data_IF_026289672079
#
_entry.id   IF_026289672079
#
_cell.length_a   1.000
_cell.length_b   1.000
_cell.length_c   1.000
_cell.angle_alpha   90.00
_cell.angle_beta   90.00
_cell.angle_gamma   90.00
#
_symmetry.space_group_name_H-M   'P 1'
#
loop_
_entity.id
_entity.type
_entity.pdbx_description
1 polymer ?
#
# COMPACT_ATOMS: atom_id res chain seq x y z
N UNK A 1 17.01 13.44 -15.78
CA UNK A 1 16.04 13.07 -16.56
C UNK A 1 14.44 12.98 -15.99
N UNK A 2 13.63 13.04 -16.83
CA UNK A 2 12.21 13.54 -16.84
C UNK A 2 11.30 12.16 -16.83
N UNK A 3 10.17 12.38 -15.45
CA UNK A 3 9.10 11.38 -15.23
C UNK A 3 8.98 11.22 -16.74
N UNK A 4 7.96 9.77 -17.03
CA UNK A 4 7.26 9.16 -17.77
C UNK A 4 6.13 9.83 -18.08
N UNK A 5 5.50 10.99 -18.77
CA UNK A 5 4.17 11.42 -19.29
C UNK A 5 2.85 10.24 -18.92
N UNK A 6 2.90 8.91 -19.46
CA UNK A 6 1.95 7.80 -18.49
C UNK A 6 2.40 7.40 -17.31
N UNK A 7 3.01 7.70 -16.87
CA UNK A 7 3.49 7.65 -15.27
C UNK A 7 2.65 8.77 -14.45
N UNK A 8 3.32 10.14 -14.92
CA UNK A 8 2.66 11.45 -14.45
C UNK A 8 1.37 11.30 -14.65
N UNK A 9 0.67 11.32 -15.75
CA UNK A 9 -0.46 10.78 -15.87
C UNK A 9 -1.27 10.38 -15.12
N UNK A 10 -1.28 8.98 -15.03
CA UNK A 10 -1.79 8.03 -13.82
C UNK A 10 -1.56 8.49 -11.99
N UNK A 11 -0.55 9.05 -11.88
CA UNK A 11 -0.57 9.95 -10.56
C UNK A 11 -1.95 10.98 -10.41
N UNK A 12 -1.84 11.37 -11.85
CA UNK A 12 -2.53 13.13 -11.15
C UNK A 12 -4.30 12.42 -11.54
N UNK A 13 -4.34 11.25 -12.16
CA UNK A 13 -5.70 10.71 -11.74
C UNK A 13 -5.95 9.78 -10.89
N UNK A 14 -4.92 9.33 -10.65
CA UNK A 14 -4.55 8.63 -8.79
C UNK A 14 -5.35 10.25 -7.88
N UNK A 15 -4.64 11.24 -7.69
CA UNK A 15 -4.76 12.50 -6.99
C UNK A 15 -6.12 13.25 -6.92
N UNK A 16 -6.62 12.93 -8.19
CA UNK A 16 -7.98 13.55 -8.46
C UNK A 16 -8.91 12.85 -7.61
N UNK A 17 -9.10 11.48 -7.63
CA UNK A 17 -9.77 10.42 -7.06
C UNK A 17 -9.50 10.39 -5.40
N UNK A 18 -8.67 10.96 -4.48
CA UNK A 18 -8.01 10.83 -3.53
C UNK A 18 -9.00 12.23 -3.30
N UNK A 19 -9.53 12.17 -1.44
CA UNK A 19 -9.59 13.23 -0.80
C UNK A 19 -8.16 13.71 -0.16
N UNK A 20 -7.68 15.03 -0.01
CA UNK A 20 -6.76 15.52 0.45
C UNK A 20 -7.01 16.65 1.20
N UNK A 21 -7.75 16.55 2.59
CA UNK A 21 -7.98 17.98 3.58
C UNK A 21 -6.67 19.05 3.72
N UNK A 22 -5.93 18.27 3.79
CA UNK A 22 -4.76 18.91 4.45
C UNK A 22 -3.40 19.33 3.17
N UNK A 23 -3.67 18.92 1.90
CA UNK A 23 -2.85 19.34 0.59
C UNK A 23 -1.71 18.98 0.99
N UNK A 24 -1.81 17.79 1.15
CA UNK A 24 -0.33 17.14 0.96
C UNK A 24 0.07 16.37 -0.34
N UNK A 25 -0.71 16.34 -0.89
CA UNK A 25 -0.43 16.53 -2.84
C UNK A 25 -0.40 17.58 -3.42
N UNK A 26 0.02 18.68 -2.55
CA UNK A 26 0.17 19.98 -2.97
C UNK A 26 0.85 20.27 -4.20
N UNK A 27 2.33 19.35 -3.84
CA UNK A 27 3.19 19.45 -4.84
C UNK A 27 3.48 18.78 -6.25
N UNK A 28 2.01 17.75 -6.78
CA UNK A 28 1.78 17.23 -7.30
C UNK A 28 1.14 18.35 -8.67
N UNK A 29 1.40 18.80 -8.89
CA UNK A 29 1.47 19.96 -10.50
C UNK A 29 1.92 19.96 -11.76
N UNK A 30 1.25 19.81 -12.31
CA UNK A 30 0.79 19.53 -13.97
C UNK A 30 2.40 19.92 -15.01
N UNK A 31 3.08 21.24 -14.47
CA UNK A 31 3.99 21.88 -14.89
C UNK A 31 5.49 21.00 -14.29
N UNK A 32 5.18 20.48 -13.55
CA UNK A 32 6.19 19.88 -12.29
C UNK A 32 6.50 18.74 -13.12
N UNK A 33 7.99 18.02 -12.82
CA UNK A 33 8.25 16.90 -13.39
C UNK A 33 8.01 15.87 -12.06
N UNK A 34 7.21 14.74 -12.46
CA UNK A 34 7.12 14.15 -10.85
C UNK A 34 8.05 13.54 -10.14
N UNK A 35 9.35 13.27 -11.21
CA UNK A 35 10.19 13.13 -9.89
C UNK A 35 10.68 14.23 -9.01
N UNK A 36 9.82 14.63 -9.39
CA UNK A 36 10.37 16.34 -7.71
C UNK A 36 8.87 15.98 -7.09
N UNK A 37 7.96 15.20 -7.30
CA UNK A 37 6.98 16.08 -6.12
C UNK A 37 7.05 15.38 -4.64
N UNK A 38 6.24 15.10 -4.02
CA UNK A 38 6.55 15.30 -2.42
C UNK A 38 6.04 13.56 -2.66
N UNK A 39 6.54 12.97 -1.83
CA UNK A 39 6.53 11.42 -1.62
C UNK A 39 6.91 10.62 -3.19
N UNK A 40 7.20 10.93 -4.21
CA UNK A 40 7.36 10.23 -5.70
C UNK A 40 8.81 10.14 -5.75
N UNK A 41 9.59 9.20 -5.67
CA UNK A 41 10.64 8.35 -6.11
C UNK A 41 11.02 8.36 -6.84
N UNK A 42 11.68 8.64 -8.28
CA UNK A 42 11.91 7.72 -9.54
C UNK A 42 13.32 6.82 -9.59
N UNK A 43 13.40 6.62 -10.76
CA UNK A 43 14.47 5.65 -10.97
C UNK A 43 16.08 6.55 -11.17
N UNK A 44 16.37 6.59 -10.76
CA UNK A 44 18.09 7.29 -11.46
C UNK A 44 18.62 7.16 -12.76
N UNK A 45 18.00 6.40 -13.14
CA UNK A 45 18.91 4.95 -14.51
C UNK A 45 17.43 4.97 -15.97
N UNK A 46 16.51 5.64 -15.13
CA UNK A 46 15.27 5.22 -16.24
C UNK A 46 14.05 6.21 -15.98
N UNK A 47 14.33 7.57 -14.97
CA UNK A 47 13.39 8.29 -14.49
C UNK A 47 11.71 7.76 -14.49
N UNK A 48 11.78 6.35 -14.07
CA UNK A 48 10.15 5.53 -14.00
C UNK A 48 10.54 5.78 -12.25
N UNK A 49 8.57 5.56 -11.67
CA UNK A 49 8.15 5.74 -10.81
C UNK A 49 8.55 4.42 -9.94
N UNK A 50 9.14 4.63 -8.72
CA UNK A 50 9.35 3.24 -8.08
C UNK A 50 9.47 3.09 -6.73
N UNK A 51 8.94 4.15 -6.06
CA UNK A 51 8.24 4.60 -4.94
C UNK A 51 7.21 5.97 -4.62
N UNK A 52 6.41 5.35 -3.87
CA UNK A 52 5.31 6.22 -3.37
C UNK A 52 5.25 6.31 -1.93
N UNK A 53 5.66 7.19 -1.51
CA UNK A 53 5.62 7.35 0.54
C UNK A 53 4.42 7.94 0.43
N UNK A 54 3.00 7.92 0.72
CA UNK A 54 1.97 8.57 0.92
C UNK A 54 1.37 8.53 2.51
N UNK A 55 2.41 7.20 2.92
CA UNK A 55 2.03 7.48 4.89
C UNK A 55 1.38 8.52 5.52
N UNK A 56 0.55 8.68 6.21
CA UNK A 56 0.25 9.79 7.15
C UNK A 56 0.95 10.48 7.89
N UNK A 57 1.95 11.52 8.05
CA UNK A 57 2.90 12.02 8.55
C UNK A 57 2.61 11.81 9.63
N UNK A 58 2.93 10.86 10.74
CA UNK A 58 2.77 11.21 12.27
C UNK A 58 4.00 11.85 13.02
N UNK A 59 3.54 13.40 13.34
CA UNK A 59 4.55 13.98 14.28
C UNK A 59 5.26 12.82 15.42
N UNK A 60 6.85 12.92 15.18
CA UNK A 60 7.59 12.19 16.57
C UNK A 60 7.03 12.85 17.76
N UNK A 61 7.19 13.76 17.85
CA UNK A 61 6.58 14.63 19.46
C UNK A 61 5.07 15.48 18.47
N UNK A 62 4.08 15.15 20.20
CA UNK A 62 2.78 15.60 20.01
C UNK A 62 3.17 17.38 20.46
N UNK A 63 3.28 18.09 19.86
CA UNK A 63 3.24 19.51 20.20
C UNK A 63 1.63 19.85 20.01
N UNK A 64 1.02 19.82 21.22
CA UNK A 64 0.08 20.72 21.70
C UNK A 64 -0.20 22.40 20.52
N UNK A 65 -0.76 22.03 19.96
CA UNK A 65 -1.42 22.75 18.63
C UNK A 65 -0.67 22.77 17.13
N UNK A 66 -0.37 21.80 17.09
CA UNK A 66 0.53 21.06 15.38
C UNK A 66 -1.18 20.82 14.84
N UNK A 67 -1.51 21.27 13.74
CA UNK A 67 -2.73 20.67 12.96
C UNK A 67 -2.01 19.32 12.52
N UNK A 68 -2.57 18.53 12.63
CA UNK A 68 -2.55 16.74 12.64
C UNK A 68 -2.90 16.59 11.22
N UNK A 69 -1.77 16.43 10.44
CA UNK A 69 -1.97 16.26 9.22
C UNK A 69 -3.36 15.63 8.67
N UNK A 70 -4.37 15.81 8.00
CA UNK A 70 -5.32 14.68 8.16
C UNK A 70 -5.18 13.29 7.11
N UNK A 71 -5.63 12.28 7.43
CA UNK A 71 -5.22 11.39 6.91
C UNK A 71 -5.89 11.53 5.05
N UNK A 72 -5.22 10.63 4.01
CA UNK A 72 -5.96 10.88 2.78
C UNK A 72 -7.06 9.85 2.84
N UNK A 73 -7.80 10.14 1.80
CA UNK A 73 -9.29 9.75 1.63
C UNK A 73 -9.76 9.73 0.40
N UNK A 74 -11.17 8.98 -0.03
CA UNK A 74 -11.69 8.84 -1.25
C UNK A 74 -11.11 7.59 -1.82
N UNK A 75 -10.85 7.87 -3.06
CA UNK A 75 -10.80 6.19 -4.17
C UNK A 75 -9.51 6.07 -4.63
N UNK A 76 -9.00 4.65 -3.96
CA UNK A 76 -7.91 3.93 -5.21
C UNK A 76 -8.37 4.06 -6.26
N UNK A 77 -7.65 5.43 -6.72
CA UNK A 77 -7.34 5.00 -8.42
C UNK A 77 -7.17 3.77 -9.23
N UNK A 78 -7.65 3.04 -10.14
CA UNK A 78 -7.00 2.18 -11.14
C UNK A 78 -5.70 2.50 -12.22
N UNK A 79 -5.72 3.72 -12.01
CA UNK A 79 -4.90 4.43 -12.49
C UNK A 79 -3.31 3.68 -12.53
N UNK A 80 -2.89 3.41 -10.55
CA UNK A 80 -1.97 2.77 -10.38
C UNK A 80 -1.39 2.13 -11.04
N UNK A 81 -2.32 1.16 -11.63
CA UNK A 81 -1.58 -0.18 -12.77
C UNK A 81 -0.39 0.08 -13.72
N UNK A 82 -0.64 1.21 -14.43
CA UNK A 82 0.07 1.45 -14.88
C UNK A 82 1.83 2.02 -14.68
N UNK A 83 1.74 2.20 -13.14
CA UNK A 83 2.93 2.46 -12.65
C UNK A 83 3.76 0.50 -12.69
N UNK A 84 3.81 0.29 -13.62
CA UNK A 84 4.52 -1.31 -13.22
C UNK A 84 5.61 -1.62 -12.95
N UNK A 85 6.56 -0.14 -12.84
CA UNK A 85 7.89 -0.54 -12.19
C UNK A 85 7.85 0.14 -10.41
N UNK A 86 6.87 -0.07 -9.86
CA UNK A 86 6.68 0.62 -8.74
C UNK A 86 7.34 -0.58 -7.45
N UNK A 87 8.43 -0.50 -7.05
CA UNK A 87 8.98 -1.17 -6.02
C UNK A 87 8.19 -0.83 -4.66
N UNK A 88 7.64 -0.06 -3.73
CA UNK A 88 7.39 0.47 -2.81
C UNK A 88 6.12 1.14 -2.56
N UNK A 89 5.02 0.89 -2.36
CA UNK A 89 3.98 1.54 -1.82
C UNK A 89 3.41 1.77 -0.64
N UNK A 90 3.18 3.00 0.03
CA UNK A 90 2.96 3.09 1.20
C UNK A 90 1.81 4.13 1.40
N UNK A 91 0.81 2.98 1.88
CA UNK A 91 -0.36 4.51 1.81
C UNK A 91 -1.33 4.25 3.48
N UNK A 92 0.12 4.21 4.73
CA UNK A 92 0.05 3.41 5.85
C UNK A 92 -0.76 4.76 6.81
N UNK A 93 -1.43 4.71 8.06
CA UNK A 93 -2.14 5.43 8.37
C UNK A 93 -2.92 6.70 7.95
N UNK A 94 -3.74 6.37 6.74
CA UNK A 94 -4.21 7.08 6.32
C UNK A 94 -5.83 7.02 6.61
N UNK A 95 -7.03 7.31 6.05
CA UNK A 95 -8.60 6.91 6.06
C UNK A 95 -9.20 6.57 5.19
N UNK A 96 -9.22 5.37 4.03
CA UNK A 96 -10.04 5.12 3.09
C UNK A 96 -11.67 4.79 3.60
N UNK A 97 -11.89 4.82 4.29
CA UNK A 97 -13.14 4.58 5.21
C UNK A 97 -13.90 3.69 4.95
N UNK A 98 -13.40 2.43 4.68
CA UNK A 98 -13.74 1.43 4.81
C UNK A 98 -14.06 0.58 3.51
N UNK A 99 -13.21 1.08 2.65
CA UNK A 99 -13.67 0.62 0.87
C UNK A 99 -12.56 -1.03 1.07
N UNK A 100 -12.32 -1.33 0.37
CA UNK A 100 -11.97 -2.83 0.38
C UNK A 100 -10.51 -2.41 -0.34
N UNK A 101 -9.48 -3.74 0.13
CA UNK A 101 -8.27 -3.69 -0.72
C UNK A 101 -8.39 -3.58 -2.22
N UNK A 102 -7.98 -2.85 -3.18
CA UNK A 102 -8.04 -3.23 -4.86
C UNK A 102 -7.22 -4.26 -5.00
N UNK A 103 -7.71 -4.91 -5.78
CA UNK A 103 -7.69 -6.30 -5.87
C UNK A 103 -6.53 -6.34 -7.22
N UNK A 104 -6.45 -4.76 -7.99
CA UNK A 104 -5.35 -4.91 -8.86
C UNK A 104 -3.68 -4.46 -8.39
N UNK A 105 -3.37 -4.37 -6.85
CA UNK A 105 -2.52 -4.17 -6.71
C UNK A 105 -1.51 -5.52 -6.91
N UNK A 106 -2.34 -6.29 -7.39
CA UNK A 106 -1.91 -7.95 -7.59
C UNK A 106 -1.22 -7.66 -8.92
N UNK A 107 -1.59 -6.79 -9.72
CA UNK A 107 -1.04 -6.75 -11.06
C UNK A 107 0.28 -5.70 -11.00
N UNK A 108 0.84 -5.19 -9.89
CA UNK A 108 2.18 -4.64 -9.06
C UNK A 108 3.13 -4.99 -9.41
N UNK A 109 3.88 -6.84 -10.09
CA UNK A 109 4.75 -7.47 -9.96
C UNK A 109 6.28 -6.91 -9.80
N UNK A 110 6.22 -5.54 -9.85
CA UNK A 110 7.15 -5.39 -9.31
C UNK A 110 7.42 -4.48 -7.76
N UNK A 111 6.74 -4.55 -7.22
CA UNK A 111 6.71 -4.57 -5.56
C UNK A 111 7.22 -5.45 -5.17
N UNK A 112 7.79 -4.47 -3.92
CA UNK A 112 8.63 -5.16 -2.75
C UNK A 112 8.47 -4.79 -1.74
N UNK A 113 7.65 -3.79 -1.26
CA UNK A 113 7.10 -3.52 0.08
C UNK A 113 5.97 -2.86 -0.69
N UNK A 114 4.69 -3.35 0.41
CA UNK A 114 3.42 -2.70 0.32
C UNK A 114 2.81 -2.85 1.94
N UNK A 115 2.50 -1.54 2.10
CA UNK A 115 2.49 -1.15 3.70
C UNK A 115 0.77 -0.48 3.43
N UNK A 116 -0.07 -0.73 3.89
CA UNK A 116 -1.85 -0.68 4.07
C UNK A 116 -1.90 -0.36 5.61
N UNK A 117 -1.34 -0.53 6.48
CA UNK A 117 -1.75 -0.25 7.55
C UNK A 117 -2.28 0.21 8.43
N UNK A 118 -3.25 0.42 9.28
CA UNK A 118 -3.96 1.24 9.97
C UNK A 118 -4.78 2.17 8.62
N UNK A 119 -4.98 1.94 7.85
CA UNK A 119 -5.53 2.76 6.33
C UNK A 119 -7.03 2.86 6.78
N UNK A 120 -7.69 2.21 7.24
CA UNK A 120 -8.87 2.28 7.36
C UNK A 120 -9.69 0.83 6.23
N UNK A 121 -9.11 0.34 5.57
CA UNK A 121 -9.53 -0.85 4.18
C UNK A 121 -10.37 -1.92 5.23
N UNK A 122 -11.69 -2.18 5.02
CA UNK A 122 -12.51 -3.49 5.04
C UNK A 122 -12.68 -4.39 3.67
N UNK A 123 -13.40 -5.40 4.30
CA UNK A 123 -14.09 -6.61 3.72
C UNK A 123 -12.93 -7.70 3.07
N UNK A 124 -12.95 -8.22 2.15
CA UNK A 124 -12.01 -9.39 1.88
C UNK A 124 -10.83 -8.86 1.63
N UNK A 125 -9.48 -9.54 2.33
CA UNK A 125 -8.24 -9.34 2.02
C UNK A 125 -8.32 -9.81 0.08
N UNK A 126 -7.88 -9.32 -0.65
CA UNK A 126 -8.23 -9.92 -2.11
C UNK A 126 -6.85 -11.04 -2.43
N UNK A 127 -7.48 -12.07 -2.97
CA UNK A 127 -6.21 -13.46 -2.62
C UNK A 127 -5.40 -12.69 -4.68
N UNK A 128 -5.31 -11.64 -4.98
CA UNK A 128 -4.64 -11.47 -6.03
C UNK A 128 -3.58 -10.89 -5.66
N UNK A 129 -3.85 -10.17 -4.27
CA UNK A 129 -1.97 -9.75 -3.69
C UNK A 129 -1.13 -11.26 -3.97
N UNK A 130 -1.29 -12.60 -4.03
CA UNK A 130 -0.55 -13.80 -4.26
C UNK A 130 0.20 -13.83 -5.82
N UNK A 131 -0.29 -12.69 -6.28
CA UNK A 131 0.60 -12.80 -8.01
C UNK A 131 2.03 -11.55 -7.19
N UNK A 132 2.04 -11.21 -6.33
CA UNK A 132 3.40 -10.40 -6.16
C UNK A 132 4.76 -11.40 -5.47
N UNK A 133 5.24 -11.96 -6.86
CA UNK A 133 5.90 -12.24 -6.39
C UNK A 133 6.99 -12.05 -6.15
N UNK A 134 7.39 -10.63 -6.19
CA UNK A 134 8.58 -9.64 -5.64
C UNK A 134 8.63 -9.11 -4.32
N UNK A 135 7.27 -9.34 -3.57
CA UNK A 135 7.22 -8.93 -2.20
C UNK A 135 7.89 -9.17 -1.55
N UNK A 136 8.53 -8.46 -0.58
CA UNK A 136 9.33 -8.85 0.62
C UNK A 136 8.41 -8.47 1.86
N UNK A 137 7.37 -7.48 1.72
CA UNK A 137 7.12 -6.76 3.17
C UNK A 137 5.73 -6.83 2.92
N UNK A 138 4.85 -7.37 3.41
CA UNK A 138 3.47 -6.81 3.50
C UNK A 138 2.46 -6.69 5.16
N UNK A 139 2.40 -5.32 5.00
CA UNK A 139 1.53 -4.95 6.20
C UNK A 139 0.26 -4.94 5.61
N UNK A 140 -0.78 -5.17 6.29
CA UNK A 140 -2.48 -5.10 6.09
C UNK A 140 -3.31 -4.88 7.55
N UNK A 141 -2.03 -4.48 8.46
CA UNK A 141 -2.88 -4.27 9.61
C UNK A 141 -4.52 -3.46 9.84
N UNK A 142 -5.27 -3.89 10.65
CA UNK A 142 -6.56 -3.18 10.72
C UNK A 142 -6.51 -2.70 12.45
N UNK A 143 -7.24 -1.47 13.06
CA UNK A 143 -7.05 -1.11 14.27
C UNK A 143 -8.10 -2.04 15.33
N UNK A 144 -7.72 -2.04 16.24
CA UNK A 144 -8.07 -3.27 17.24
C UNK A 144 -9.28 -3.10 17.36
N UNK A 145 -10.07 -2.10 17.09
CA UNK A 145 -11.30 -1.89 17.46
C UNK A 145 -12.28 -2.28 16.67
N UNK A 146 -11.93 -2.68 15.44
CA UNK A 146 -12.73 -3.30 13.89
C UNK A 146 -11.89 -4.35 13.42
N UNK A 147 -12.00 -5.52 13.93
CA UNK A 147 -11.76 -6.76 12.65
C UNK A 147 -12.37 -6.77 11.68
N UNK A 148 -11.88 -5.73 10.78
CA UNK A 148 -12.67 -5.66 9.37
C UNK A 148 -12.08 -5.87 7.99
N UNK A 149 -11.17 -6.56 8.25
CA UNK A 149 -10.34 -7.12 7.21
C UNK A 149 -10.68 -8.40 7.66
N UNK A 150 -10.73 -9.29 6.25
CA UNK A 150 -11.13 -11.03 6.66
C UNK A 150 -10.27 -11.63 5.44
N UNK A 151 -10.10 -13.17 5.81
CA UNK A 151 -9.35 -13.85 5.00
C UNK A 151 -10.20 -15.36 5.13
N UNK A 152 -10.64 -15.79 4.03
CA UNK A 152 -11.25 -16.85 4.46
C UNK A 152 -9.83 -18.04 3.55
N UNK A 153 -9.18 -18.04 3.18
CA UNK A 153 -7.81 -18.39 3.06
C UNK A 153 -6.69 -18.31 3.08
N UNK A 154 -5.22 -18.58 4.00
CA UNK A 154 -3.95 -18.03 3.13
C UNK A 154 -3.42 -18.71 1.69
N UNK A 155 -3.69 -19.26 1.03
CA UNK A 155 -3.34 -19.85 -0.38
C UNK A 155 -2.38 -19.07 -0.79
N UNK A 156 -2.86 -17.79 -1.33
CA UNK A 156 -2.32 -16.68 -1.89
C UNK A 156 -1.07 -16.46 -1.60
N UNK A 157 -0.64 -16.35 -0.24
CA UNK A 157 0.19 -16.30 0.35
C UNK A 157 1.52 -17.33 0.00
N UNK A 158 1.32 -18.45 -0.80
CA UNK A 158 1.80 -19.31 -1.48
C UNK A 158 2.97 -18.84 -2.79
N UNK A 159 1.53 -17.90 -3.12
CA UNK A 159 2.21 -16.86 -4.42
C UNK A 159 3.20 -15.87 -3.90
N UNK A 160 3.62 -15.43 -2.96
CA UNK A 160 4.84 -14.47 -2.49
C UNK A 160 5.97 -15.12 -2.10
N UNK A 161 6.41 -15.60 -2.97
CA UNK A 161 7.74 -16.31 -2.83
C UNK A 161 8.94 -15.65 -2.33
N UNK A 162 8.93 -14.49 -2.19
CA UNK A 162 10.17 -13.85 -2.06
C UNK A 162 9.55 -13.26 -0.24
N UNK A 163 8.48 -13.16 0.44
CA UNK A 163 8.34 -12.74 1.33
C UNK A 163 9.03 -13.04 2.81
N UNK A 164 9.43 -11.89 2.94
CA UNK A 164 10.48 -11.99 4.39
C UNK A 164 9.25 -11.67 5.64
N UNK A 165 8.78 -10.49 5.88
CA UNK A 165 8.34 -10.05 6.55
C UNK A 165 6.37 -9.98 6.51
N UNK A 166 6.09 -10.24 6.87
CA UNK A 166 4.43 -10.11 6.57
C UNK A 166 3.44 -9.78 8.42
N UNK A 167 2.70 -8.84 8.32
CA UNK A 167 1.88 -8.26 9.39
C UNK A 167 0.42 -8.42 8.76
N UNK A 168 -0.64 -8.80 9.57
CA UNK A 168 -1.87 -9.21 9.23
C UNK A 168 -2.09 -9.38 10.81
N UNK A 169 -1.66 -8.59 11.60
CA UNK A 169 -2.43 -8.04 13.13
C UNK A 169 -3.57 -7.66 13.14
N UNK A 170 -4.77 -7.59 13.50
CA UNK A 170 -5.90 -7.85 13.53
C UNK A 170 -6.67 -8.01 12.48
N UNK A 171 -6.15 -8.61 11.71
CA UNK A 171 -7.22 -9.38 10.36
C UNK A 171 -8.03 -10.29 10.99
N UNK A 172 -9.27 -10.74 10.71
CA UNK A 172 -10.09 -11.99 10.93
C UNK A 172 -9.24 -13.01 9.96
N UNK A 173 -8.60 -14.06 10.96
CA UNK A 173 -8.37 -15.41 10.76
C UNK A 173 -9.41 -16.56 10.85
N UNK A 174 -10.51 -15.98 11.49
CA UNK A 174 -11.36 -17.13 11.71
C UNK A 174 -11.87 -18.61 10.73
N UNK A 175 -11.66 -17.69 9.79
CA UNK A 175 -12.07 -18.55 8.39
C UNK A 175 -10.84 -19.52 7.81
N UNK A 176 -9.97 -19.08 7.73
CA UNK A 176 -8.56 -19.16 7.54
C UNK A 176 -7.88 -20.56 8.28
N UNK A 177 -8.48 -21.90 7.92
CA UNK A 177 -8.05 -23.19 8.97
C UNK A 177 -6.81 -23.96 8.27
N UNK A 178 -6.30 -22.92 7.15
CA UNK A 178 -5.33 -23.85 6.26
C UNK A 178 -3.94 -22.68 6.72
N UNK A 179 -4.11 -21.99 7.62
CA UNK A 179 -2.93 -20.89 7.75
C UNK A 179 -1.78 -21.46 8.23
N UNK A 180 -1.29 -22.62 9.02
CA UNK A 180 -0.11 -23.22 9.71
C UNK A 180 0.58 -23.69 8.55
N UNK A 181 -0.39 -24.61 7.31
CA UNK A 181 0.15 -25.48 6.53
C UNK A 181 0.69 -24.22 5.36
N UNK A 182 0.15 -23.44 4.92
CA UNK A 182 0.72 -22.59 3.94
C UNK A 182 1.71 -21.59 4.33
N UNK A 183 1.86 -21.32 5.85
CA UNK A 183 3.07 -20.45 6.17
C UNK A 183 4.41 -21.28 6.26
N UNK A 184 4.33 -22.82 6.38
CA UNK A 184 5.37 -23.23 6.15
C UNK A 184 5.99 -23.30 4.91
N UNK A 185 5.12 -22.96 4.07
CA UNK A 185 5.82 -23.18 2.43
C UNK A 185 6.39 -21.92 1.89
N UNK A 186 6.45 -20.74 3.12
CA UNK A 186 7.13 -19.80 2.70
C UNK A 186 8.25 -19.57 3.45
N UNK A 187 9.56 -20.30 2.33
CA UNK A 187 10.83 -20.49 3.35
C UNK A 187 11.61 -18.91 3.42
N UNK A 188 11.51 -18.15 2.24
CA UNK A 188 11.89 -16.85 2.64
C UNK A 188 11.41 -16.06 3.95
N UNK A 189 10.18 -16.51 5.15
CA UNK A 189 10.03 -15.77 6.04
C UNK A 189 10.56 -15.58 7.06
N UNK A 190 10.63 -14.49 7.15
CA UNK A 190 11.58 -14.36 8.65
C UNK A 190 11.07 -13.58 9.92
N UNK A 191 10.32 -12.69 9.19
CA UNK A 191 8.93 -12.14 10.52
C UNK A 191 7.38 -12.36 10.27
N UNK A 192 7.00 -12.88 11.22
CA UNK A 192 5.46 -13.28 11.28
C UNK A 192 4.61 -12.31 12.43
N UNK A 193 3.55 -11.78 11.88
CA UNK A 193 2.94 -10.70 12.96
C UNK A 193 1.18 -11.31 12.86
N UNK A 194 0.52 -11.65 13.47
CA UNK A 194 -0.84 -12.05 13.39
C UNK A 194 -1.71 -11.54 14.66
N UNK A 195 -1.31 -11.20 15.65
CA UNK A 195 -2.01 -10.85 16.87
C UNK A 195 -2.07 -9.28 17.13
#
# INVERSE_FOLDING_TARGET
>A
MQCYASEKQALMDFKKDLEDLSGRLSSWIHDVDCCKWEGVVCSNRSGRVIQLHLQRPVPEIHVVGDEEESPLSGKISHSLQNLTHLRYLDLSLNDFSGIPIPSFFGSLRSLRYLDLSGAGFQGMVPYQLGNLSSLRTLSITCSVYSSDLQVDNLQWLAGLSNLEHLDMSGVDLSLASNWLEVINTIPSLVELELI
#
